data_IF_854232732281
#
_entry.id   IF_854232732281
#
_cell.length_a   1.000
_cell.length_b   1.000
_cell.length_c   1.000
_cell.angle_alpha   90.00
_cell.angle_beta   90.00
_cell.angle_gamma   90.00
#
_symmetry.space_group_name_H-M   'P 1'
#
loop_
_entity.id
_entity.type
_entity.pdbx_description
1 polymer ?
#
# COMPACT_ATOMS: atom_id res chain seq x y z
N UNK A 1 11.51 -5.37 -22.56
CA UNK A 1 11.52 -5.93 -21.81
C UNK A 1 10.29 -6.38 -21.08
N UNK A 2 9.98 -7.96 -20.89
CA UNK A 2 8.71 -8.16 -20.64
C UNK A 2 8.26 -6.95 -19.49
N UNK A 3 7.20 -6.19 -18.88
CA UNK A 3 6.37 -5.72 -18.41
C UNK A 3 5.83 -6.58 -16.98
N UNK A 4 6.58 -5.81 -15.80
CA UNK A 4 6.07 -6.54 -14.27
C UNK A 4 4.72 -5.84 -13.97
N UNK A 5 3.71 -6.97 -14.06
CA UNK A 5 2.85 -5.66 -13.07
C UNK A 5 3.09 -6.23 -11.53
N UNK A 6 2.09 -5.48 -10.92
CA UNK A 6 1.94 -5.70 -9.53
C UNK A 6 0.49 -5.92 -8.83
N UNK A 7 0.20 -6.47 -8.33
CA UNK A 7 -1.31 -6.67 -7.71
C UNK A 7 -1.69 -7.77 -6.37
N UNK A 8 -2.94 -6.67 -6.02
CA UNK A 8 -3.02 -6.91 -4.65
C UNK A 8 -3.97 -8.71 -5.18
N UNK A 9 -3.61 -9.35 -4.14
CA UNK A 9 -4.18 -10.86 -4.67
C UNK A 9 -5.15 -11.34 -3.59
N UNK A 10 -5.12 -11.30 -1.93
CA UNK A 10 -5.68 -11.11 -0.87
C UNK A 10 -5.69 -10.17 0.26
N UNK A 11 -6.53 -10.14 0.54
CA UNK A 11 -6.92 -9.20 2.11
C UNK A 11 -7.43 -10.54 2.84
N UNK A 12 -7.24 -10.43 3.82
CA UNK A 12 -7.98 -11.25 4.87
C UNK A 12 -7.64 -10.11 6.55
N UNK A 13 -9.20 -10.54 7.02
CA UNK A 13 -9.24 -10.13 8.37
C UNK A 13 -8.29 -11.46 9.14
N UNK A 14 -8.01 -11.30 9.84
CA UNK A 14 -7.35 -12.36 10.64
C UNK A 14 -7.79 -12.09 12.22
N UNK A 15 -8.14 -10.59 12.89
CA UNK A 15 -8.85 -10.65 13.93
C UNK A 15 -9.26 -9.12 13.73
N UNK A 16 -10.92 -9.35 14.29
CA UNK A 16 -11.59 -7.77 14.42
C UNK A 16 -11.28 -7.74 16.04
N UNK A 17 -11.29 -6.30 16.34
CA UNK A 17 -11.35 -5.96 17.42
C UNK A 17 -13.13 -5.77 18.00
N UNK A 18 -13.23 -6.18 19.26
CA UNK A 18 -14.61 -6.57 19.63
C UNK A 18 -15.29 -5.75 20.08
N UNK A 19 -15.18 -4.08 19.16
CA UNK A 19 -15.66 -3.33 19.19
C UNK A 19 -17.16 -3.08 18.61
N UNK A 20 -18.08 -2.70 18.89
CA UNK A 20 -19.19 -3.24 18.03
C UNK A 20 -18.96 -2.46 16.95
N UNK A 21 -19.23 -2.62 15.55
CA UNK A 21 -19.01 -1.84 14.36
C UNK A 21 -18.90 -2.81 12.86
N UNK A 22 -19.04 -2.74 12.18
CA UNK A 22 -18.28 -3.56 11.13
C UNK A 22 -17.11 -2.80 10.63
N UNK A 23 -15.80 -3.72 9.80
CA UNK A 23 -15.02 -2.86 9.84
C UNK A 23 -14.95 -2.52 8.13
N UNK A 24 -14.41 -1.35 7.61
CA UNK A 24 -14.09 -0.76 6.38
C UNK A 24 -12.58 -0.48 5.84
N UNK A 25 -12.12 -2.18 5.86
CA UNK A 25 -10.60 -1.95 5.17
C UNK A 25 -10.57 -1.00 4.09
N UNK A 26 -9.27 -0.56 4.51
CA UNK A 26 -8.91 0.49 2.51
C UNK A 26 -7.48 0.33 2.72
N UNK A 27 -6.70 0.33 1.42
CA UNK A 27 -4.97 0.36 1.27
C UNK A 27 -5.02 1.28 0.68
N UNK A 28 -3.64 2.01 0.73
CA UNK A 28 -3.39 3.07 0.23
C UNK A 28 -1.93 2.03 -0.07
N UNK A 29 -1.27 2.34 -1.68
CA UNK A 29 0.17 2.14 -2.32
C UNK A 29 0.18 3.13 -3.39
N UNK A 30 1.46 3.11 -2.50
CA UNK A 30 2.89 4.05 -2.92
C UNK A 30 3.56 3.55 -4.06
N UNK A 31 3.52 3.60 -4.93
CA UNK A 31 4.91 3.16 -6.08
C UNK A 31 5.29 4.16 -6.92
N UNK A 32 6.94 4.10 -6.28
CA UNK A 32 7.78 4.61 -7.30
C UNK A 32 8.97 4.05 -7.89
N UNK A 33 9.96 4.53 -8.59
CA UNK A 33 11.45 4.38 -9.28
C UNK A 33 12.08 5.01 -8.36
N UNK A 34 13.25 4.81 -8.19
CA UNK A 34 14.82 5.73 -8.30
C UNK A 34 15.16 6.27 -8.96
N UNK A 35 15.38 7.73 -8.96
CA UNK A 35 16.17 8.38 -9.99
C UNK A 35 15.16 8.64 -11.36
N UNK A 36 13.62 8.30 -11.13
CA UNK A 36 12.56 8.71 -11.81
C UNK A 36 11.71 9.58 -11.22
N UNK A 37 12.19 11.10 -12.22
CA UNK A 37 10.92 11.46 -11.05
C UNK A 37 9.50 11.37 -10.93
N UNK A 38 8.74 11.73 -9.82
CA UNK A 38 7.10 10.92 -9.54
C UNK A 38 6.99 9.54 -9.05
N UNK A 39 5.82 9.43 -8.59
CA UNK A 39 5.01 8.11 -8.11
C UNK A 39 3.76 8.17 -8.51
N UNK A 40 3.38 6.85 -7.94
CA UNK A 40 1.62 6.67 -8.52
C UNK A 40 1.25 6.60 -6.84
N UNK A 41 -0.02 7.30 -6.13
CA UNK A 41 -0.38 6.46 -4.98
C UNK A 41 -1.80 5.78 -5.69
N UNK A 42 -1.91 4.23 -5.25
CA UNK A 42 -3.25 3.87 -5.99
C UNK A 42 -3.77 3.69 -4.49
N UNK A 43 -5.29 3.59 -5.10
CA UNK A 43 -6.43 3.30 -3.69
C UNK A 43 -6.71 2.28 -3.88
N UNK A 44 -6.89 1.04 -3.09
CA UNK A 44 -7.59 0.08 -3.53
C UNK A 44 -8.55 -0.41 -2.29
N UNK A 45 -9.83 0.04 -2.82
CA UNK A 45 -11.17 -0.38 -1.22
C UNK A 45 -12.11 -0.94 -2.74
N UNK A 46 -12.89 -2.48 -1.87
CA UNK A 46 -14.01 -2.23 -2.59
C UNK A 46 -15.30 -2.47 -1.44
N UNK A 47 -16.38 -1.87 -2.15
CA UNK A 47 -17.81 -1.61 -1.59
C UNK A 47 -18.06 -3.09 -0.99
N UNK A 48 -17.77 -4.31 -0.97
CA UNK A 48 -17.59 -5.23 -0.71
C UNK A 48 -17.37 -5.41 1.03
N UNK A 49 -15.94 -4.20 1.11
CA UNK A 49 -15.61 -4.35 2.20
C UNK A 49 -16.16 -3.51 3.71
N UNK A 50 -16.96 -2.43 2.92
CA UNK A 50 -17.55 -1.59 3.38
C UNK A 50 -18.68 -2.14 4.43
N UNK A 51 -18.28 -2.18 5.74
CA UNK A 51 -19.37 -2.43 7.04
C UNK A 51 -19.26 -3.78 6.90
N UNK A 52 -18.52 -4.99 6.34
CA UNK A 52 -18.41 -6.15 6.29
C UNK A 52 -17.68 -7.26 6.22
N UNK A 53 -16.07 -6.20 6.58
CA UNK A 53 -15.00 -7.32 6.68
C UNK A 53 -14.55 -7.52 8.11
N UNK A 54 -15.17 -8.77 8.48
CA UNK A 54 -15.13 -9.28 9.79
C UNK A 54 -13.83 -10.35 9.77
N UNK A 55 -13.88 -10.62 11.35
CA UNK A 55 -12.39 -11.78 11.65
C UNK A 55 -12.90 -12.87 10.40
N UNK A 56 -11.80 -13.45 10.08
CA UNK A 56 -11.66 -14.97 9.05
C UNK A 56 -11.90 -14.62 7.41
N UNK A 57 -12.79 -13.20 7.13
CA UNK A 57 -13.16 -12.65 6.30
C UNK A 57 -11.89 -12.95 5.14
N UNK A 58 -12.00 -13.31 4.01
CA UNK A 58 -10.67 -13.10 2.90
C UNK A 58 -11.69 -13.26 1.31
N UNK A 59 -10.84 -12.08 1.09
CA UNK A 59 -10.85 -11.54 -0.29
C UNK A 59 -10.08 -11.69 -1.06
N UNK A 60 -9.99 -12.68 -2.17
CA UNK A 60 -9.29 -13.14 -3.37
C UNK A 60 -9.37 -12.40 -4.28
N UNK A 61 -9.18 -11.03 -4.25
CA UNK A 61 -9.12 -9.88 -4.92
C UNK A 61 -7.60 -9.81 -5.99
N UNK A 62 -7.94 -9.47 -7.54
CA UNK A 62 -6.62 -9.74 -8.06
C UNK A 62 -6.95 -8.14 -9.00
N UNK A 63 -6.78 -7.62 -8.00
CA UNK A 63 -6.71 -5.89 -8.46
C UNK A 63 -5.26 -5.87 -8.53
N UNK A 64 -5.18 -5.25 -10.17
CA UNK A 64 -4.01 -4.71 -10.62
C UNK A 64 -3.24 -3.26 -10.31
N UNK A 65 -2.42 -3.31 -9.66
CA UNK A 65 -2.14 -1.47 -8.88
C UNK A 65 -1.48 -1.09 -10.05
N UNK A 66 -0.74 -1.71 -10.56
CA UNK A 66 0.17 -0.50 -11.41
C UNK A 66 0.35 -1.61 -12.93
N UNK A 67 -0.03 -0.98 -14.04
CA UNK A 67 -0.41 -1.93 -15.61
C UNK A 67 1.69 -1.50 -15.94
N UNK A 68 2.12 -0.81 -15.72
CA UNK A 68 3.24 -0.60 -16.32
C UNK A 68 4.12 -1.34 -15.39
N UNK A 69 5.73 -1.19 -16.09
CA UNK A 69 6.71 -1.55 -15.37
C UNK A 69 7.15 -1.79 -13.80
N UNK A 70 6.40 -2.70 -12.87
CA UNK A 70 6.50 -2.62 -11.65
C UNK A 70 8.09 -2.93 -11.11
N UNK A 71 9.04 -3.66 -11.97
CA UNK A 71 10.28 -4.12 -11.41
C UNK A 71 11.09 -2.92 -10.77
N UNK A 72 11.22 -3.30 -9.72
CA UNK A 72 12.61 -2.76 -9.11
C UNK A 72 11.89 -1.75 -8.40
N UNK A 73 10.61 -1.41 -8.48
CA UNK A 73 9.82 -0.30 -8.08
C UNK A 73 9.95 -0.52 -6.12
N UNK A 74 9.86 0.92 -5.52
CA UNK A 74 10.19 0.76 -4.42
C UNK A 74 8.20 1.47 -3.71
N UNK A 75 7.79 0.60 -2.96
CA UNK A 75 6.16 0.26 -2.62
C UNK A 75 6.34 0.48 -1.78
N UNK A 76 5.31 1.43 -1.16
CA UNK A 76 4.80 1.76 0.15
C UNK A 76 3.15 1.42 0.24
N UNK A 77 3.40 0.70 1.18
CA UNK A 77 1.80 0.28 1.36
C UNK A 77 0.70 0.36 2.91
N UNK A 78 -0.08 1.22 2.64
CA UNK A 78 -0.61 1.80 4.11
C UNK A 78 -1.83 1.24 4.59
N UNK A 79 -2.32 0.52 5.64
CA UNK A 79 -3.65 -0.14 5.49
C UNK A 79 -4.18 1.24 6.65
N UNK A 80 -5.33 0.98 5.90
CA UNK A 80 -6.43 1.86 6.71
C UNK A 80 -7.89 1.29 6.98
N UNK A 81 -8.51 1.80 7.85
CA UNK A 81 -9.88 1.75 7.96
C UNK A 81 -10.90 2.77 8.60
N UNK A 82 -12.56 2.51 7.94
CA UNK A 82 -12.68 3.92 8.07
C UNK A 82 -14.30 3.49 8.68
N UNK A 83 -14.48 4.49 10.08
CA UNK A 83 -15.17 3.97 10.70
C UNK A 83 -15.86 5.53 10.89
N UNK A 84 -15.53 6.70 10.13
CA UNK A 84 -16.76 7.76 10.69
C UNK A 84 -16.84 8.38 9.30
N UNK A 85 -15.54 8.95 8.79
CA UNK A 85 -15.53 9.98 7.59
C UNK A 85 -13.72 10.63 7.56
N UNK A 86 -13.42 11.11 6.81
CA UNK A 86 -13.46 11.05 5.73
C UNK A 86 -12.84 10.13 4.50
N UNK A 87 -12.89 9.05 4.01
CA UNK A 87 -12.67 8.39 2.88
C UNK A 87 -11.78 9.52 1.69
N UNK A 88 -10.62 9.01 2.09
CA UNK A 88 -9.23 10.06 1.99
C UNK A 88 -9.06 9.83 -0.02
N UNK A 89 -10.12 10.76 -0.48
CA UNK A 89 -10.90 11.10 -1.58
C UNK A 89 -10.01 11.29 -2.88
N UNK A 90 -9.82 11.02 -3.64
CA UNK A 90 -9.74 10.41 -5.23
C UNK A 90 -7.56 10.71 -4.86
N UNK A 91 -7.18 11.03 -3.95
CA UNK A 91 -5.83 10.98 -3.63
C UNK A 91 -5.21 11.92 -4.23
N UNK A 92 -5.84 12.96 -4.38
CA UNK A 92 -4.76 13.85 -5.50
C UNK A 92 -3.85 14.88 -4.51
N UNK A 93 -4.51 15.45 -3.60
CA UNK A 93 -3.66 16.15 -2.92
C UNK A 93 -2.57 15.22 -2.21
N UNK A 94 -2.73 14.46 -1.27
CA UNK A 94 -2.29 13.39 -0.57
C UNK A 94 -1.06 12.76 -1.80
N UNK A 95 -1.85 12.41 -3.26
CA UNK A 95 -0.71 11.87 -4.04
C UNK A 95 0.79 13.51 -4.61
N UNK A 96 0.05 14.40 -4.62
CA UNK A 96 0.95 15.47 -4.68
C UNK A 96 2.19 15.68 -3.52
N UNK A 97 1.46 15.44 -2.50
CA UNK A 97 2.82 15.56 -1.25
C UNK A 97 3.70 14.51 -0.97
N UNK A 98 3.11 12.96 -1.27
CA UNK A 98 3.91 11.73 -1.55
C UNK A 98 5.11 12.03 -2.43
N UNK A 99 4.58 12.22 -3.57
CA UNK A 99 5.55 12.76 -4.98
C UNK A 99 6.30 13.69 -4.46
N UNK A 100 6.23 14.75 -3.88
CA UNK A 100 7.04 16.09 -3.59
C UNK A 100 8.31 15.19 -2.41
N UNK A 101 7.61 14.51 -1.53
CA UNK A 101 8.96 13.87 -0.21
C UNK A 101 9.36 12.83 -1.46
N UNK A 102 9.18 12.32 -2.89
CA UNK A 102 9.89 11.21 -3.59
C UNK A 102 10.62 12.07 -4.11
N UNK A 103 10.12 12.92 -4.77
CA UNK A 103 11.34 13.61 -6.13
C UNK A 103 11.99 14.34 -5.10
N UNK A 104 12.23 14.42 -3.63
CA UNK A 104 13.53 15.45 -2.73
C UNK A 104 15.01 14.19 -2.81
N UNK A 105 14.16 13.02 -2.84
CA UNK A 105 15.07 11.63 -2.65
C UNK A 105 15.65 11.33 -4.44
N UNK A 106 14.65 11.56 -4.84
CA UNK A 106 14.62 11.30 -6.65
C UNK A 106 16.10 11.88 -7.19
N UNK A 107 16.03 13.73 -6.92
CA UNK A 107 16.91 14.46 -7.24
C UNK A 107 18.16 14.74 -6.29
N UNK A 108 18.60 14.54 -5.12
CA UNK A 108 19.66 14.77 -4.30
C UNK A 108 20.15 13.53 -4.26
N UNK A 109 21.42 14.19 -3.16
CA UNK A 109 22.76 13.13 -2.90
C UNK A 109 22.12 11.55 -2.36
N UNK A 110 20.95 11.46 -1.78
CA UNK A 110 20.79 10.61 -1.29
C UNK A 110 19.78 9.37 -2.41
N UNK A 111 19.59 9.88 -2.94
CA UNK A 111 19.64 8.79 -4.49
C UNK A 111 20.41 7.51 -4.28
N UNK A 112 21.42 7.53 -3.45
CA UNK A 112 22.37 6.65 -3.52
C UNK A 112 21.94 5.46 -2.10
N UNK A 113 21.12 5.75 -1.79
CA UNK A 113 20.51 4.70 0.30
C UNK A 113 20.42 3.29 -0.36
N UNK A 114 20.28 2.65 0.34
CA UNK A 114 20.11 1.33 0.22
C UNK A 114 18.47 0.93 0.11
N UNK A 115 17.71 -0.29 0.09
CA UNK A 115 16.09 0.02 0.48
C UNK A 115 16.08 0.06 1.61
N UNK A 116 16.46 -0.33 2.62
CA UNK A 116 16.91 -0.43 4.10
C UNK A 116 16.70 0.97 4.86
N UNK A 117 17.57 1.66 4.07
CA UNK A 117 18.05 3.11 4.43
C UNK A 117 17.01 3.77 3.89
N UNK A 118 15.92 3.63 2.84
CA UNK A 118 14.83 4.39 2.25
C UNK A 118 13.88 4.34 2.94
N UNK A 119 13.29 3.06 3.56
CA UNK A 119 12.77 2.71 4.43
C UNK A 119 12.83 3.33 5.94
N UNK A 120 13.33 3.35 6.12
CA UNK A 120 13.24 4.28 7.15
C UNK A 120 13.45 5.81 7.39
N UNK A 121 13.56 6.11 6.11
CA UNK A 121 13.93 7.53 6.26
C UNK A 121 12.50 8.46 5.25
N UNK A 122 12.28 7.52 4.19
CA UNK A 122 10.91 8.24 3.69
C UNK A 122 10.02 7.42 4.07
N UNK A 123 9.78 6.15 4.70
CA UNK A 123 8.68 5.53 4.89
C UNK A 123 7.72 6.44 5.96
N UNK A 124 8.38 6.84 7.18
CA UNK A 124 8.20 7.32 7.99
C UNK A 124 7.40 8.87 8.02
N UNK A 125 8.33 9.79 6.71
CA UNK A 125 7.65 10.77 6.20
C UNK A 125 5.97 10.63 5.18
N UNK A 126 6.09 9.52 4.85
CA UNK A 126 5.31 9.32 4.02
C UNK A 126 3.73 8.70 5.10
N UNK A 127 4.34 7.81 5.82
CA UNK A 127 3.18 7.74 7.17
C UNK A 127 2.64 8.62 7.90
N UNK A 128 3.68 9.51 8.46
CA UNK A 128 2.66 10.77 8.85
C UNK A 128 2.30 11.87 8.03
N UNK A 129 2.34 11.49 6.90
CA UNK A 129 1.44 12.00 5.37
C UNK A 129 -0.16 11.78 5.68
N UNK A 130 0.10 10.40 5.59
CA UNK A 130 -1.34 9.24 5.95
C UNK A 130 -1.77 9.64 7.20
N UNK A 131 -1.16 9.36 7.94
CA UNK A 131 -1.94 9.09 9.18
C UNK A 131 -2.15 10.89 9.43
N UNK A 132 -1.55 11.63 9.50
CA UNK A 132 -1.64 13.29 9.51
C UNK A 132 -3.36 13.71 8.83
N UNK A 133 -3.66 12.91 7.75
CA UNK A 133 -4.47 13.27 6.51
C UNK A 133 -6.10 12.41 6.86
N UNK A 134 -5.52 11.71 8.81
CA UNK A 134 -6.85 11.31 9.28
C UNK A 134 -7.15 11.64 10.25
N UNK A 135 -8.99 11.46 10.45
CA UNK A 135 -9.21 12.44 11.61
C UNK A 135 -9.39 11.29 12.40
N UNK A 136 -9.36 10.16 12.92
CA UNK A 136 -9.62 9.19 13.74
C UNK A 136 -7.91 8.07 13.81
N UNK A 137 -8.32 6.89 14.77
CA UNK A 137 -7.65 6.23 14.89
C UNK A 137 -7.56 5.04 13.74
N UNK A 138 -8.06 5.25 12.05
CA UNK A 138 -8.57 4.67 11.30
C UNK A 138 -6.55 4.24 10.54
N UNK A 139 -5.83 4.04 11.43
CA UNK A 139 -4.68 4.11 10.87
C UNK A 139 -3.96 2.89 11.58
N UNK A 140 -3.68 1.49 10.95
CA UNK A 140 -3.24 0.20 10.91
C UNK A 140 -2.04 0.16 10.86
N UNK A 141 -1.62 1.20 10.32
CA UNK A 141 0.26 1.21 10.05
C UNK A 141 0.33 0.92 8.63
N UNK A 142 2.09 0.83 8.41
CA UNK A 142 2.48 0.97 7.02
C UNK A 142 3.39 -0.61 6.91
N UNK A 143 3.92 -0.51 5.82
CA UNK A 143 4.82 -1.77 5.52
C UNK A 143 5.39 -0.73 3.67
N UNK A 144 6.82 -1.79 3.54
CA UNK A 144 7.15 -1.66 2.38
C UNK A 144 8.05 -2.27 1.69
N UNK A 145 7.97 -2.78 0.42
CA UNK A 145 9.31 -3.66 -0.55
C UNK A 145 9.78 -3.52 -1.26
N UNK A 146 10.80 -3.87 -2.21
CA UNK A 146 11.12 -3.67 -3.55
C UNK A 146 10.83 -4.95 -4.31
N UNK A 147 9.29 -4.32 -5.25
CA UNK A 147 8.83 -5.21 -6.14
C UNK A 147 10.27 -6.21 -6.98
N UNK A 148 10.16 -7.41 -6.80
CA UNK A 148 11.47 -8.39 -7.24
C UNK A 148 11.36 -8.60 -8.85
N UNK A 149 12.44 -8.80 -9.21
CA UNK A 149 12.59 -9.19 -11.00
C UNK A 149 11.94 -10.52 -10.84
N UNK A 150 11.27 -11.13 -11.13
CA UNK A 150 10.37 -12.11 -11.45
C UNK A 150 10.33 -12.51 -13.09
N UNK A 151 10.53 -14.37 -12.94
CA UNK A 151 10.53 -14.82 -14.48
C UNK A 151 8.75 -15.43 -14.68
N UNK A 152 8.14 -15.89 -13.77
CA UNK A 152 6.95 -16.22 -13.05
C UNK A 152 6.08 -15.42 -12.28
N UNK A 153 5.01 -15.25 -12.32
CA UNK A 153 4.08 -15.16 -11.53
C UNK A 153 4.27 -15.37 -10.05
N UNK A 154 4.75 -14.61 -8.92
CA UNK A 154 5.09 -15.76 -7.88
C UNK A 154 4.69 -14.12 -6.71
N UNK A 155 4.01 -15.12 -6.03
CA UNK A 155 3.32 -14.07 -4.81
C UNK A 155 4.43 -13.61 -3.75
N UNK A 156 4.17 -12.57 -3.11
CA UNK A 156 5.68 -11.69 -2.20
C UNK A 156 4.99 -12.22 -0.85
N UNK A 157 6.08 -12.39 0.15
CA UNK A 157 5.86 -12.65 1.92
C UNK A 157 4.76 -11.93 2.12
N UNK A 158 3.14 -12.32 2.48
CA UNK A 158 2.78 -11.08 3.35
C UNK A 158 2.97 -10.58 4.34
N UNK A 159 1.96 -8.95 3.93
CA UNK A 159 2.77 -8.36 4.94
C UNK A 159 1.33 -7.90 5.79
N UNK A 160 1.80 -7.96 7.27
CA UNK A 160 0.58 -8.07 8.56
C UNK A 160 0.38 -6.67 9.23
N UNK A 161 -0.67 -6.30 9.27
CA UNK A 161 -1.32 -5.21 10.10
C UNK A 161 -1.82 -5.52 11.23
N UNK A 162 -1.43 -4.53 12.40
CA UNK A 162 -2.10 -4.55 13.92
C UNK A 162 -2.49 -3.49 14.29
N UNK A 163 -3.52 -2.66 14.47
CA UNK A 163 -4.13 -1.71 15.19
C UNK A 163 -5.55 -1.89 16.19
N UNK A 164 -6.13 -0.56 15.97
CA UNK A 164 -7.17 -0.47 17.23
C UNK A 164 -8.62 -0.98 16.53
N UNK A 165 -8.80 -1.15 14.88
CA UNK A 165 -9.34 -2.09 14.17
C UNK A 165 -9.25 -3.26 14.21
N UNK A 166 -7.90 -3.51 14.46
CA UNK A 166 -7.64 -5.34 14.23
C UNK A 166 -6.94 -5.67 13.80
N UNK A 167 -6.92 -6.85 13.06
CA UNK A 167 -5.36 -7.66 12.38
C UNK A 167 -5.74 -7.77 11.20
N UNK A 168 -4.83 -7.30 9.79
CA UNK A 168 -5.08 -7.58 8.63
C UNK A 168 -3.68 -8.47 8.10
N UNK A 169 -4.04 -9.20 6.69
CA UNK A 169 -3.16 -9.71 6.33
C UNK A 169 -3.33 -9.58 4.82
N UNK A 170 -2.17 -8.64 4.46
CA UNK A 170 -2.29 -8.66 2.93
C UNK A 170 -1.27 -9.38 2.31
N UNK A 171 -1.95 -9.75 0.33
CA UNK A 171 -0.84 -11.08 -0.16
C UNK A 171 -0.33 -10.03 -1.33
N UNK A 172 0.48 -9.66 -1.65
CA UNK A 172 0.81 -9.44 -3.35
C UNK A 172 1.36 -10.36 -4.37
N UNK A 173 1.17 -10.47 -5.60
CA UNK A 173 1.51 -11.02 -6.53
C UNK A 173 2.25 -9.78 -7.64
N UNK A 174 3.37 -10.68 -7.94
CA UNK A 174 4.12 -9.94 -9.11
C UNK A 174 4.21 -10.97 -10.62
N UNK A 175 3.27 -10.41 -11.61
CA UNK A 175 3.93 -11.46 -13.03
C UNK A 175 4.17 -10.74 -13.79
N UNK A 176 4.23 -11.68 -15.07
CA UNK A 176 4.76 -10.66 -16.41
C UNK A 176 3.76 -10.40 -17.18
N UNK A 177 3.31 -9.49 -17.67
CA UNK A 177 1.84 -9.10 -18.53
C UNK A 177 2.24 -9.41 -20.11
N UNK A 178 1.24 -10.16 -20.51
CA UNK A 178 1.07 -11.47 -21.46
C UNK A 178 2.16 -12.98 -21.34
N UNK A 179 2.41 -13.16 -20.33
CA UNK A 179 2.80 -14.42 -19.73
C UNK A 179 1.67 -15.54 -20.09
#
# INVERSE_FOLDING_TARGET
MPTRQLMLTQLKCVDDTSEGGDDSPYVLVFMAHRNVPGGKLHRLRDSDWDDNFNVGSVDNTRRIIDEAEAGGAFVFVFMLEEDWDPDLGGGGILQVMMQSIWNAYGQSGWSNLTPAQLRSVVGPKLSNIVSGSLANDEYLGWHSFVVPTVTTETPLTPLNFSGDGGTYKLTFTVRIKGG
#
